data_IF_203079404771
#
_entry.id   IF_203079404771
#
_cell.length_a   1.000
_cell.length_b   1.000
_cell.length_c   1.000
_cell.angle_alpha   90.00
_cell.angle_beta   90.00
_cell.angle_gamma   90.00
#
_symmetry.space_group_name_H-M   'P 1'
#
loop_
_entity.id
_entity.type
_entity.pdbx_description
1 polymer ?
#
# COMPACT_ATOMS: atom_id res chain seq x y z
N UNK A 1 -41.54 -6.13 3.68
CA UNK A 1 -40.00 -6.66 3.66
C UNK A 1 -39.45 -6.05 2.71
N UNK A 2 -39.80 -6.37 1.08
CA UNK A 2 -39.18 -5.91 0.26
C UNK A 2 -39.22 -4.28 -0.48
N UNK A 3 -40.26 -3.74 0.62
CA UNK A 3 -40.09 -2.40 0.38
C UNK A 3 -39.22 -1.37 0.83
N UNK A 4 -38.73 -2.07 2.18
CA UNK A 4 -37.38 -1.38 2.70
C UNK A 4 -36.09 -1.63 2.23
N UNK A 5 -36.12 -2.83 1.55
CA UNK A 5 -34.77 -3.56 0.67
C UNK A 5 -34.51 -2.42 -0.23
N UNK A 6 -35.92 -1.99 -1.05
CA UNK A 6 -35.84 -0.91 -2.16
C UNK A 6 -35.72 0.34 -2.22
N UNK A 7 -35.74 0.88 -0.45
CA UNK A 7 -35.23 2.00 -0.23
C UNK A 7 -34.22 1.76 0.36
N UNK A 8 -33.66 0.64 1.24
CA UNK A 8 -31.67 0.62 1.00
C UNK A 8 -31.28 0.44 0.28
N UNK A 9 -31.87 0.02 -1.26
CA UNK A 9 -30.71 -0.23 -2.48
C UNK A 9 -30.65 1.29 -3.06
N UNK A 10 -31.73 2.25 -3.13
CA UNK A 10 -32.00 3.58 -3.62
C UNK A 10 -30.98 4.38 -2.77
N UNK A 11 -30.66 4.56 -1.65
CA UNK A 11 -29.81 5.17 -1.14
C UNK A 11 -28.32 4.32 -1.36
N UNK A 12 -28.01 3.09 -1.32
CA UNK A 12 -26.68 3.00 -1.60
C UNK A 12 -26.34 2.71 -3.24
N UNK A 13 -27.40 3.57 -4.07
CA UNK A 13 -26.87 3.66 -5.74
C UNK A 13 -26.44 5.09 -5.85
N UNK A 14 -26.15 5.64 -4.67
CA UNK A 14 -25.24 7.06 -4.92
C UNK A 14 -24.12 7.30 -4.16
N UNK A 15 -23.91 6.39 -3.11
CA UNK A 15 -22.94 6.48 -2.53
C UNK A 15 -21.74 5.52 -2.53
N UNK A 16 -20.53 5.56 -2.84
CA UNK A 16 -19.67 4.54 -2.69
C UNK A 16 -19.34 3.01 -1.46
N UNK A 17 -19.37 2.03 -1.21
CA UNK A 17 -19.67 1.36 -0.12
C UNK A 17 -18.39 1.82 0.51
N UNK A 18 -18.24 1.73 2.06
CA UNK A 18 -17.09 1.80 2.87
C UNK A 18 -15.52 1.09 2.71
N UNK A 19 -16.10 -0.28 1.90
CA UNK A 19 -14.94 -1.40 1.49
C UNK A 19 -14.01 -0.84 0.42
N UNK A 20 -15.53 -0.29 -0.79
CA UNK A 20 -14.61 0.20 -1.52
C UNK A 20 -14.03 1.38 -1.68
N UNK A 21 -13.89 2.03 -1.12
CA UNK A 21 -13.07 3.46 -0.40
C UNK A 21 -11.83 2.67 0.37
N UNK A 22 -11.53 2.02 1.33
CA UNK A 22 -10.38 1.55 1.85
C UNK A 22 -9.93 0.66 0.86
N UNK A 23 -10.65 0.06 0.07
CA UNK A 23 -9.78 -1.16 -0.87
C UNK A 23 -9.15 -0.34 -1.79
N UNK A 24 -9.42 0.80 -2.41
CA UNK A 24 -8.71 1.63 -3.44
C UNK A 24 -7.82 2.59 -2.67
N UNK A 25 -7.74 2.91 -1.73
CA UNK A 25 -6.29 3.81 -0.90
C UNK A 25 -5.67 2.36 -0.56
N UNK A 26 -5.89 1.46 -0.19
CA UNK A 26 -4.92 0.79 -0.14
C UNK A 26 -3.97 -0.21 -1.22
N UNK A 27 -5.11 -0.18 -2.29
CA UNK A 27 -4.16 -0.40 -3.45
C UNK A 27 -3.28 1.23 -3.94
N UNK A 28 -3.93 2.04 -3.78
CA UNK A 28 -2.92 3.56 -4.27
C UNK A 28 -1.67 3.75 -3.12
N UNK A 29 -1.74 3.32 -2.08
CA UNK A 29 -0.46 2.95 -0.55
C UNK A 29 0.19 1.43 -1.04
N UNK A 30 -0.17 0.63 -1.84
CA UNK A 30 0.47 -0.45 -2.11
C UNK A 30 1.45 -0.67 -3.33
N UNK A 31 1.40 0.53 -3.98
CA UNK A 31 1.56 0.33 -5.78
C UNK A 31 3.31 1.13 -5.94
N UNK A 32 3.58 1.79 -5.35
CA UNK A 32 5.20 2.39 -4.12
C UNK A 32 5.66 1.37 -4.33
N UNK A 33 5.07 0.87 -2.57
CA UNK A 33 6.75 -0.29 -2.46
C UNK A 33 6.61 -1.67 -3.61
N UNK A 34 5.20 -1.96 -4.12
CA UNK A 34 6.03 -3.26 -4.67
C UNK A 34 6.95 -2.84 -6.05
N UNK A 35 6.62 -1.65 -6.97
CA UNK A 35 7.37 -1.33 -7.56
C UNK A 35 9.16 -0.98 -7.31
N UNK A 36 9.38 -0.70 -6.13
CA UNK A 36 10.55 -0.82 -5.68
C UNK A 36 11.29 -2.05 -5.29
N UNK A 37 10.11 -2.92 -5.02
CA UNK A 37 10.60 -4.49 -4.77
C UNK A 37 11.05 -4.97 -5.99
N UNK A 38 10.68 -4.97 -7.29
CA UNK A 38 10.60 -4.85 -8.57
C UNK A 38 12.03 -4.31 -8.78
N UNK A 39 12.38 -2.94 -9.15
CA UNK A 39 13.61 -2.46 -9.25
C UNK A 39 14.91 -3.42 -8.64
N UNK A 40 14.08 -3.34 -7.09
CA UNK A 40 15.70 -3.90 -6.33
C UNK A 40 15.79 -5.26 -7.07
N UNK A 41 14.83 -6.12 -7.54
CA UNK A 41 15.52 -7.36 -8.23
C UNK A 41 15.85 -7.47 -9.28
N UNK A 42 15.34 -6.31 -10.33
CA UNK A 42 16.02 -6.33 -11.40
C UNK A 42 17.44 -5.81 -11.20
N UNK A 43 17.55 -4.59 -9.96
CA UNK A 43 19.09 -4.39 -10.03
C UNK A 43 20.13 -5.53 -9.34
N UNK A 44 19.45 -6.65 -9.03
CA UNK A 44 20.11 -7.62 -8.21
C UNK A 44 20.83 -8.69 -9.76
N UNK A 45 19.68 -8.42 -10.13
CA UNK A 45 19.82 -9.60 -11.68
C UNK A 45 20.82 -8.86 -12.51
N UNK A 46 20.49 -7.60 -13.08
CA UNK A 46 21.39 -6.79 -14.15
C UNK A 46 21.88 -5.89 -13.59
N UNK A 47 23.07 -5.96 -12.64
CA UNK A 47 23.83 -4.16 -11.96
C UNK A 47 24.30 -3.32 -12.82
N UNK A 48 24.82 -3.81 -13.76
CA UNK A 48 25.30 -2.97 -14.76
C UNK A 48 24.43 -1.86 -15.49
N UNK A 49 23.26 -2.29 -16.10
CA UNK A 49 22.30 -1.57 -16.41
C UNK A 49 21.32 -1.16 -15.70
N UNK A 50 20.87 -1.48 -14.59
CA UNK A 50 19.40 -0.99 -13.31
C UNK A 50 20.03 -0.86 -12.48
N UNK A 51 21.44 -0.37 -11.94
CA UNK A 51 21.51 0.39 -10.97
C UNK A 51 21.83 1.55 -10.69
N UNK A 52 21.46 2.67 -11.76
CA UNK A 52 21.25 3.58 -11.75
C UNK A 52 19.60 3.66 -11.40
N UNK A 53 18.31 3.04 -11.88
CA UNK A 53 17.18 3.23 -11.72
C UNK A 53 16.80 2.45 -9.81
N UNK A 54 17.37 2.18 -9.87
CA UNK A 54 17.37 2.08 -7.93
C UNK A 54 18.09 3.60 -7.18
N UNK A 55 18.95 4.55 -7.91
CA UNK A 55 19.35 5.48 -6.77
C UNK A 55 18.61 6.49 -6.94
N UNK A 56 18.08 6.70 -8.77
CA UNK A 56 16.39 7.68 -8.77
C UNK A 56 15.06 7.13 -8.45
N UNK A 57 15.04 6.02 -8.14
CA UNK A 57 13.69 5.78 -7.97
C UNK A 57 12.84 6.35 -7.62
N UNK A 58 13.16 7.33 -6.39
CA UNK A 58 11.90 8.18 -6.32
C UNK A 58 11.33 9.26 -7.17
N UNK A 59 12.55 9.72 -8.12
CA UNK A 59 12.08 10.77 -9.09
C UNK A 59 11.60 9.84 -10.55
N UNK A 60 12.16 8.73 -11.14
CA UNK A 60 11.17 8.03 -11.64
C UNK A 60 10.17 7.62 -11.54
N UNK A 61 9.48 7.39 -10.35
CA UNK A 61 8.34 6.84 -9.84
C UNK A 61 7.07 8.08 -9.65
N UNK A 62 8.25 9.30 -9.17
CA UNK A 62 7.01 10.38 -9.28
C UNK A 62 6.78 10.78 -10.88
N UNK A 63 7.58 10.74 -11.83
CA UNK A 63 7.43 11.00 -12.73
C UNK A 63 6.14 10.31 -13.84
N UNK A 64 6.49 8.34 -13.51
CA UNK A 64 5.34 7.27 -13.45
C UNK A 64 4.71 7.80 -13.08
N UNK A 65 4.00 7.63 -12.01
CA UNK A 65 3.00 8.18 -11.22
C UNK A 65 2.11 9.52 -11.46
N UNK A 66 2.95 10.65 -11.98
CA UNK A 66 2.02 11.83 -12.51
C UNK A 66 1.34 11.46 -13.92
N UNK A 67 2.48 10.86 -14.98
CA UNK A 67 2.06 10.17 -15.79
C UNK A 67 0.59 9.70 -16.09
N UNK A 68 1.08 8.73 -15.27
CA UNK A 68 -0.11 7.57 -15.31
C UNK A 68 -1.68 8.46 -14.21
N UNK A 69 -1.37 8.84 -13.17
CA UNK A 69 -2.55 9.42 -12.86
C UNK A 69 -3.14 10.46 -13.81
N UNK A 70 -2.48 11.52 -14.56
CA UNK A 70 -2.84 12.67 -15.31
C UNK A 70 -3.34 11.63 -16.59
N UNK A 71 -3.11 10.72 -16.80
CA UNK A 71 -4.07 9.96 -18.64
C UNK A 71 -4.96 9.59 -17.28
N UNK A 72 -5.56 8.72 -16.69
CA UNK A 72 -6.30 8.16 -15.96
C UNK A 72 -7.38 9.68 -15.89
N UNK A 73 -6.92 10.26 -14.47
CA UNK A 73 -7.80 11.63 -14.88
C UNK A 73 -8.42 12.28 -16.10
N UNK A 74 -7.71 12.91 -16.92
CA UNK A 74 -8.22 13.10 -18.23
C UNK A 74 -9.18 11.96 -18.62
N UNK A 75 -9.22 11.04 -18.70
CA UNK A 75 -9.88 9.89 -19.87
C UNK A 75 -10.84 9.83 -18.86
N UNK A 76 -10.99 8.86 -17.50
CA UNK A 76 -12.15 8.20 -16.34
C UNK A 76 -12.41 9.64 -15.42
N UNK A 77 -11.77 10.51 -15.16
CA UNK A 77 -12.26 11.75 -14.21
C UNK A 77 -11.79 10.85 -12.61
N UNK A 78 -10.89 9.99 -12.29
CA UNK A 78 -10.81 9.54 -11.61
C UNK A 78 -9.03 9.18 -11.35
N UNK A 79 -9.01 8.91 -10.42
CA UNK A 79 -7.03 8.94 -10.02
C UNK A 79 -7.65 7.01 -10.78
N UNK A 80 -6.05 6.36 -10.86
CA UNK A 80 -6.03 4.88 -11.26
C UNK A 80 -6.52 4.11 -10.11
N UNK A 81 -6.60 4.41 -9.06
CA UNK A 81 -6.93 3.47 -7.55
C UNK A 81 -8.24 3.67 -7.67
N UNK A 82 -8.97 4.82 -7.87
CA UNK A 82 -10.41 4.82 -8.05
C UNK A 82 -10.93 4.20 -8.99
N UNK A 83 -10.38 4.39 -10.53
CA UNK A 83 -10.71 3.68 -11.71
C UNK A 83 -11.07 2.42 -11.87
N UNK A 84 -9.76 1.52 -10.59
CA UNK A 84 -9.28 -0.23 -10.73
C UNK A 84 -11.14 -0.27 -9.54
N UNK A 85 -11.17 0.45 -8.98
CA UNK A 85 -12.69 0.47 -8.20
C UNK A 85 -14.06 0.58 -9.02
N UNK A 86 -14.14 1.38 -10.30
CA UNK A 86 -14.90 1.52 -10.79
C UNK A 86 -15.64 3.10 -9.74
N UNK A 87 -14.99 3.73 -9.25
CA UNK A 87 -14.68 4.98 -9.09
C UNK A 87 -14.71 6.33 -9.59
N UNK A 88 -15.44 7.41 -9.53
CA UNK A 88 -15.16 8.60 -10.30
C UNK A 88 -15.53 9.73 -9.56
N UNK A 89 -14.54 10.74 -9.62
CA UNK A 89 -14.36 12.64 -8.35
C UNK A 89 -16.00 13.14 -9.27
N UNK A 90 -16.60 13.65 -8.69
CA UNK A 90 -17.63 14.73 -9.02
C UNK A 90 -17.36 15.63 -8.31
N UNK A 91 -17.87 17.33 -8.27
CA UNK A 91 -17.99 18.13 -8.04
C UNK A 91 -19.07 18.40 -6.88
N UNK A 92 -19.18 18.90 -5.75
CA UNK A 92 -20.07 18.47 -4.53
C UNK A 92 -20.85 19.79 -5.32
N UNK A 93 -20.59 20.53 -5.82
CA UNK A 93 -21.69 21.79 -6.11
C UNK A 93 -22.02 21.75 -7.25
N UNK A 94 -21.96 20.84 -8.45
CA UNK A 94 -23.03 20.81 -9.23
C UNK A 94 -23.11 19.54 -9.95
N UNK A 95 -24.41 19.44 -9.76
CA UNK A 95 -25.00 17.83 -9.90
C UNK A 95 -24.97 17.32 -11.05
N UNK A 96 -24.82 18.33 -12.55
CA UNK A 96 -25.11 17.71 -13.75
C UNK A 96 -24.07 17.47 -14.16
N UNK A 97 -23.44 16.66 -14.38
CA UNK A 97 -22.27 16.05 -15.46
C UNK A 97 -22.90 16.32 -16.68
N UNK A 98 -22.83 17.20 -17.53
CA UNK A 98 -23.48 17.29 -18.57
C UNK A 98 -22.31 16.16 -19.89
N UNK A 99 -23.26 14.91 -20.12
CA UNK A 99 -22.81 14.46 -21.00
C UNK A 99 -21.18 14.21 -21.48
N UNK A 100 -20.19 14.32 -20.97
CA UNK A 100 -18.86 14.22 -20.90
C UNK A 100 -18.22 14.18 -19.48
N UNK A 101 -17.32 13.17 -19.75
CA UNK A 101 -16.76 12.64 -18.25
C UNK A 101 -15.14 13.79 -17.94
N UNK A 102 -15.68 14.98 -17.76
CA UNK A 102 -14.48 16.01 -17.86
C UNK A 102 -14.54 16.67 -16.33
N UNK A 103 -13.89 16.21 -15.57
CA UNK A 103 -13.37 17.27 -14.76
C UNK A 103 -12.79 18.71 -15.06
N UNK A 104 -13.72 19.94 -14.48
CA UNK A 104 -13.17 21.13 -14.68
C UNK A 104 -11.28 21.11 -14.20
N UNK A 105 -10.90 21.78 -15.42
CA UNK A 105 -9.20 22.13 -15.68
C UNK A 105 -8.49 22.20 -14.14
N UNK A 106 -8.46 23.44 -13.39
CA UNK A 106 -8.40 23.79 -12.24
C UNK A 106 -8.78 22.82 -11.07
N UNK A 107 -9.89 21.70 -10.92
CA UNK A 107 -10.24 20.75 -10.03
C UNK A 107 -9.20 19.40 -10.71
N UNK A 108 -9.05 19.39 -11.75
CA UNK A 108 -8.48 18.23 -12.39
C UNK A 108 -6.97 18.34 -11.80
N UNK A 109 -6.46 19.16 -12.46
CA UNK A 109 -4.58 19.87 -11.54
C UNK A 109 -4.51 19.93 -10.15
N UNK A 110 -5.63 20.19 -9.47
CA UNK A 110 -5.54 20.52 -7.96
C UNK A 110 -5.21 19.23 -7.45
N UNK A 111 -6.21 18.42 -7.90
CA UNK A 111 -6.38 17.26 -7.44
C UNK A 111 -5.40 16.28 -7.84
N UNK A 112 -4.84 16.19 -9.41
CA UNK A 112 -3.58 15.73 -9.66
C UNK A 112 -2.25 16.11 -8.56
N UNK A 113 -2.43 17.50 -8.52
CA UNK A 113 -0.75 17.64 -7.62
C UNK A 113 -1.18 17.49 -6.28
N UNK A 114 -2.07 17.09 -5.66
CA UNK A 114 -2.80 16.61 -4.38
C UNK A 114 -2.30 15.65 -4.25
N UNK A 115 -2.18 14.39 -5.36
CA UNK A 115 -2.20 13.22 -5.25
C UNK A 115 -0.75 12.97 -5.42
N UNK A 116 -0.29 13.40 -5.85
CA UNK A 116 1.06 12.93 -6.59
C UNK A 116 2.45 13.89 -5.55
N UNK A 117 1.76 15.15 -4.95
CA UNK A 117 3.07 15.96 -4.54
C UNK A 117 2.24 15.94 -3.25
N UNK A 118 1.49 15.09 -2.41
CA UNK A 118 1.23 15.19 -1.28
C UNK A 118 1.82 14.05 -0.51
N UNK A 119 2.13 12.60 -1.18
CA UNK A 119 2.92 11.40 -0.69
C UNK A 119 4.17 11.62 -1.37
N UNK A 120 4.64 12.71 -1.91
CA UNK A 120 5.67 12.73 -1.98
C UNK A 120 6.84 13.45 -1.25
N UNK A 121 5.81 15.09 -0.71
CA UNK A 121 6.47 15.34 0.60
C UNK A 121 6.56 14.79 1.55
N UNK A 122 4.98 14.28 1.74
CA UNK A 122 5.28 13.22 3.01
C UNK A 122 6.52 12.27 3.69
N UNK A 123 6.45 11.48 2.42
CA UNK A 123 7.93 10.53 2.20
C UNK A 123 9.39 11.35 2.47
N UNK A 124 9.54 12.20 1.68
CA UNK A 124 10.93 13.26 1.90
C UNK A 124 10.69 13.71 3.07
N UNK A 125 9.79 14.33 3.89
CA UNK A 125 10.22 14.94 4.92
C UNK A 125 10.38 13.80 6.29
N UNK A 126 9.24 12.50 6.22
CA UNK A 126 10.05 11.13 6.38
C UNK A 126 11.20 10.78 6.63
N UNK A 127 11.44 10.71 5.58
CA UNK A 127 13.33 10.30 5.35
C UNK A 127 13.89 11.44 6.16
N UNK A 128 13.97 12.70 6.19
CA UNK A 128 14.52 14.08 6.99
C UNK A 128 14.83 13.42 8.37
N UNK A 129 13.24 13.57 8.64
CA UNK A 129 13.09 13.41 10.28
C UNK A 129 13.61 12.18 10.81
N UNK A 130 13.62 11.10 10.09
CA UNK A 130 13.87 9.72 10.55
C UNK A 130 15.75 10.08 10.64
N UNK A 131 16.42 10.53 9.69
CA UNK A 131 17.43 10.78 9.92
C UNK A 131 18.11 11.70 11.06
N UNK A 132 17.10 12.78 11.34
CA UNK A 132 17.46 13.32 12.32
C UNK A 132 17.14 12.99 13.66
N UNK A 133 16.32 11.69 13.45
CA UNK A 133 16.04 10.92 14.72
C UNK A 133 16.73 10.02 15.01
N UNK A 134 17.38 9.12 13.85
CA UNK A 134 18.74 8.61 14.32
C UNK A 134 20.05 9.23 14.71
N UNK A 135 20.22 10.40 14.15
CA UNK A 135 21.26 11.53 14.80
C UNK A 135 21.17 11.51 16.39
N UNK A 136 19.77 11.67 16.56
CA UNK A 136 19.53 11.93 18.21
C UNK A 136 19.73 10.67 19.21
N UNK A 137 19.38 9.31 18.40
CA UNK A 137 19.09 7.99 19.42
C UNK A 137 20.99 7.87 19.20
N UNK A 138 21.55 8.04 18.30
CA UNK A 138 23.36 7.95 18.30
C UNK A 138 24.19 8.68 19.12
N UNK A 139 23.46 9.81 19.57
CA UNK A 139 23.67 10.76 20.33
C UNK A 139 24.85 11.60 20.11
N UNK A 140 24.40 12.23 18.46
CA UNK A 140 25.14 13.06 17.98
C UNK A 140 24.55 13.79 17.61
N UNK A 141 23.60 14.41 18.16
CA UNK A 141 23.10 15.81 18.60
C UNK A 141 23.54 16.40 19.82
N UNK A 142 24.30 17.88 19.99
CA UNK A 142 25.08 18.62 20.92
C UNK A 142 23.88 19.39 21.66
N UNK A 143 24.56 20.11 22.35
CA UNK A 143 23.82 21.31 23.07
C UNK A 143 23.27 22.56 22.51
N UNK A 144 23.51 22.81 20.81
CA UNK A 144 23.51 23.50 20.41
C UNK A 144 22.03 24.16 20.08
N UNK A 145 21.98 25.35 19.67
CA UNK A 145 20.32 25.94 19.36
C UNK A 145 19.89 25.56 18.41
N UNK A 146 20.96 25.32 17.47
CA UNK A 146 20.55 24.17 15.72
C UNK A 146 19.85 22.59 16.44
N UNK A 147 20.44 21.86 17.25
CA UNK A 147 20.29 20.43 17.54
C UNK A 147 18.70 21.06 18.85
N UNK A 148 18.80 21.52 19.43
CA UNK A 148 17.30 21.57 19.65
C UNK A 148 16.66 22.23 18.96
N UNK A 149 16.26 22.54 18.04
CA UNK A 149 15.24 22.74 16.49
C UNK A 149 15.05 21.42 15.92
N UNK A 150 16.67 21.03 16.13
CA UNK A 150 16.11 19.54 15.14
C UNK A 150 15.39 19.06 15.95
N UNK A 151 15.66 18.73 17.19
CA UNK A 151 14.61 17.38 18.18
C UNK A 151 13.43 18.40 18.38
N UNK A 152 12.91 20.03 18.19
CA UNK A 152 11.50 20.37 18.04
C UNK A 152 11.03 20.50 16.72
N UNK A 153 11.99 20.13 15.46
CA UNK A 153 10.94 19.85 14.53
C UNK A 153 10.57 18.11 14.62
N UNK A 154 11.04 17.27 15.03
CA UNK A 154 11.24 15.87 14.70
C UNK A 154 9.54 15.77 15.71
N UNK A 155 9.34 16.28 17.15
CA UNK A 155 8.51 16.73 17.99
C UNK A 155 7.36 17.01 16.61
N UNK A 156 7.37 18.67 16.60
CA UNK A 156 6.12 19.05 15.24
C UNK A 156 6.14 18.04 14.42
N UNK A 157 6.91 17.17 13.73
CA UNK A 157 6.64 16.25 12.72
C UNK A 157 5.99 15.27 13.48
N UNK A 158 5.97 14.31 14.69
CA UNK A 158 5.30 13.42 14.87
C UNK A 158 3.83 14.22 15.11
N UNK A 159 3.92 15.15 16.24
CA UNK A 159 2.49 15.73 16.43
C UNK A 159 1.59 16.21 14.84
N UNK A 160 2.28 17.27 14.17
CA UNK A 160 1.50 16.86 12.85
C UNK A 160 1.04 15.50 12.22
N UNK A 161 1.71 14.82 12.46
CA UNK A 161 1.31 13.21 12.03
C UNK A 161 0.36 12.70 12.56
N UNK A 162 0.29 12.29 13.83
CA UNK A 162 -1.15 12.06 14.28
C UNK A 162 -2.34 13.05 14.30
N UNK A 163 -2.11 14.46 14.09
CA UNK A 163 -2.67 15.04 14.11
C UNK A 163 -3.95 14.75 12.40
N UNK A 164 -2.69 14.24 11.02
CA UNK A 164 -3.69 14.16 10.46
C UNK A 164 -4.26 12.91 10.22
N UNK A 165 -3.70 11.84 10.93
CA UNK A 165 -4.29 10.86 11.50
C UNK A 165 -5.46 10.81 11.82
N UNK A 166 -5.75 11.55 13.07
CA UNK A 166 -6.92 12.01 13.40
C UNK A 166 -7.95 12.42 12.53
N UNK A 167 -7.21 13.86 11.61
CA UNK A 167 -8.20 14.38 11.14
C UNK A 167 -8.91 13.81 9.42
N UNK A 168 -7.97 12.19 9.36
CA UNK A 168 -8.51 11.23 8.25
C UNK A 168 -9.65 10.56 8.90
N UNK A 169 -9.20 10.06 10.03
CA UNK A 169 -10.21 9.41 10.85
C UNK A 169 -11.20 9.99 11.20
N UNK A 170 -11.23 11.03 11.52
CA UNK A 170 -12.83 11.74 11.77
C UNK A 170 -13.45 12.30 10.28
N UNK A 171 -12.78 12.14 9.66
CA UNK A 171 -13.92 12.65 8.05
C UNK A 171 -14.08 11.43 7.53
N UNK A 172 -13.69 10.04 7.48
CA UNK A 172 -13.99 8.95 7.56
C UNK A 172 -14.57 8.33 8.46
N UNK A 173 -15.16 9.03 10.02
CA UNK A 173 -16.50 8.88 10.38
C UNK A 173 -17.27 9.47 10.18
N UNK A 174 -17.57 10.74 9.67
CA UNK A 174 -18.17 11.65 9.46
C UNK A 174 -19.12 11.06 7.58
N UNK A 175 -18.22 10.39 7.17
CA UNK A 175 -18.67 9.99 5.97
C UNK A 175 -19.50 8.61 5.96
N UNK A 176 -18.93 7.60 6.54
CA UNK A 176 -19.41 6.62 7.60
C UNK A 176 -21.18 6.96 8.10
N UNK A 177 -20.62 8.03 8.84
CA UNK A 177 -22.21 8.50 9.63
C UNK A 177 -22.91 9.32 8.49
N UNK A 178 -23.43 9.26 7.77
CA UNK A 178 -23.68 9.61 6.18
C UNK A 178 -23.98 11.24 6.32
N UNK A 179 -23.04 11.91 7.07
CA UNK A 179 -22.80 13.11 7.08
C UNK A 179 -22.04 14.30 6.22
N UNK A 180 -21.41 13.49 5.69
CA UNK A 180 -20.38 14.04 4.38
C UNK A 180 -20.42 13.70 3.10
N UNK A 181 -20.17 13.76 2.41
CA UNK A 181 -20.08 13.23 1.09
C UNK A 181 -18.45 13.15 0.50
N UNK A 182 -17.62 13.71 1.19
CA UNK A 182 -16.17 13.22 1.14
C UNK A 182 -15.53 12.63 2.04
N UNK A 183 -14.77 11.57 1.19
CA UNK A 183 -13.89 10.05 2.78
C UNK A 183 -12.78 10.58 3.29
N UNK A 184 -11.67 11.43 2.51
CA UNK A 184 -10.45 11.90 2.61
C UNK A 184 -10.56 13.96 2.84
N UNK A 185 -9.88 14.44 4.01
CA UNK A 185 -10.17 15.86 3.98
C UNK A 185 -9.27 16.35 2.75
N UNK A 186 -8.43 15.50 1.80
CA UNK A 186 -7.92 16.19 0.54
C UNK A 186 -8.94 16.42 -0.27
N UNK A 187 -9.99 15.56 -0.56
CA UNK A 187 -10.99 15.84 -1.53
C UNK A 187 -12.23 16.75 -0.70
N UNK A 188 -12.52 17.20 0.28
CA UNK A 188 -13.17 17.68 1.23
C UNK A 188 -12.70 19.20 1.00
N UNK A 189 -11.37 19.25 0.70
CA UNK A 189 -11.04 20.65 0.35
C UNK A 189 -11.08 21.31 -0.77
N UNK A 190 -10.67 19.99 -1.78
CA UNK A 190 -11.13 20.49 -3.15
C UNK A 190 -12.56 20.63 -3.50
N UNK A 191 -13.42 20.15 -2.65
CA UNK A 191 -15.01 20.35 -2.59
C UNK A 191 -15.66 18.66 -3.79
N UNK A 192 -14.63 17.70 -3.45
CA UNK A 192 -15.18 16.18 -4.56
C UNK A 192 -15.29 15.87 -4.10
N UNK A 193 -16.69 14.64 -4.37
CA UNK A 193 -17.11 13.46 -3.86
C UNK A 193 -17.14 12.62 -4.62
N UNK A 194 -17.06 11.18 -4.34
CA UNK A 194 -16.63 10.26 -5.14
C UNK A 194 -18.08 9.49 -5.54
N UNK A 195 -18.03 9.07 -6.67
CA UNK A 195 -19.60 8.15 -6.84
C UNK A 195 -19.22 6.89 -7.82
N UNK A 196 -19.96 5.88 -7.87
CA UNK A 196 -20.16 4.96 -8.42
C UNK A 196 -19.99 4.96 -9.93
N UNK A 197 -18.69 4.65 -10.67
CA UNK A 197 -18.87 5.09 -12.07
C UNK A 197 -19.89 4.35 -12.93
N UNK A 198 -20.58 4.67 -13.86
CA UNK A 198 -21.31 3.92 -14.69
C UNK A 198 -20.96 2.80 -15.34
N UNK A 199 -21.86 1.61 -15.69
CA UNK A 199 -20.98 0.85 -16.12
C UNK A 199 -20.32 1.01 -17.65
N UNK A 200 -18.86 0.50 -18.15
CA UNK A 200 -18.52 0.82 -18.96
C UNK A 200 -19.35 0.32 -20.23
N UNK A 201 -19.26 1.24 -21.42
CA UNK A 201 -19.74 0.51 -22.90
C UNK A 201 -18.70 -0.96 -22.79
N UNK A 202 -19.25 -1.70 -23.82
CA UNK A 202 -18.59 -2.71 -23.97
C UNK A 202 -17.21 -2.60 -24.76
N UNK A 203 -16.21 -2.71 -24.56
CA UNK A 203 -14.72 -2.72 -25.11
C UNK A 203 -15.00 -3.34 -26.87
N UNK A 204 -14.51 -2.46 -27.58
CA UNK A 204 -14.81 -2.59 -28.91
C UNK A 204 -13.64 -3.58 -30.01
N UNK A 205 -12.66 -3.72 -28.69
CA UNK A 205 -11.57 -4.71 -29.25
C UNK A 205 -11.76 -5.96 -28.45
N UNK A 206 -12.21 -7.30 -29.06
CA UNK A 206 -11.89 -8.41 -28.33
C UNK A 206 -10.79 -9.29 -28.61
N UNK A 207 -10.09 -10.08 -27.80
CA UNK A 207 -8.72 -10.72 -27.96
C UNK A 207 -8.94 -11.41 -29.22
N UNK A 208 -9.82 -12.02 -29.82
CA UNK A 208 -10.36 -12.74 -31.04
C UNK A 208 -9.79 -11.33 -32.29
N UNK A 209 -9.92 -10.58 -32.30
CA UNK A 209 -9.77 -9.21 -33.12
C UNK A 209 -8.27 -9.42 -33.48
N UNK A 210 -7.75 -8.93 -32.10
CA UNK A 210 -5.93 -8.42 -32.15
C UNK A 210 -5.14 -9.94 -32.87
N UNK A 211 -6.08 -11.21 -32.18
CA UNK A 211 -5.19 -12.40 -33.02
C UNK A 211 -5.76 -12.45 -34.00
N UNK A 212 -6.63 -11.64 -34.70
CA UNK A 212 -6.81 -11.86 -36.12
C UNK A 212 -6.01 -10.85 -36.61
N UNK A 213 -5.47 -9.71 -36.29
CA UNK A 213 -4.52 -8.78 -36.77
C UNK A 213 -3.41 -9.12 -36.43
N UNK A 214 -3.17 -9.83 -35.46
CA UNK A 214 -1.66 -10.29 -35.63
C UNK A 214 -1.50 -11.44 -36.53
N UNK A 215 -2.51 -12.47 -37.00
CA UNK A 215 -2.09 -13.02 -38.31
C UNK A 215 -1.69 -12.04 -39.75
N UNK A 216 -2.84 -11.19 -39.47
CA UNK A 216 -3.27 -10.51 -40.92
C UNK A 216 -1.92 -9.33 -41.00
N UNK A 217 -1.18 -8.73 -39.67
CA UNK A 217 -0.25 -8.31 -40.31
C UNK A 217 -0.14 -6.97 -40.20
N UNK A 218 -1.29 -6.27 -39.89
CA UNK A 218 -2.06 -5.02 -39.52
C UNK A 218 -1.48 -4.48 -38.00
N UNK A 219 -0.42 -4.31 -37.41
CA UNK A 219 -0.56 -3.93 -36.01
C UNK A 219 -0.62 -2.39 -35.97
N UNK A 220 -1.98 -1.83 -35.64
CA UNK A 220 -1.90 -0.86 -35.20
C UNK A 220 -1.59 -0.97 -33.08
N UNK A 221 -0.95 -0.06 -33.28
CA UNK A 221 -0.68 0.74 -31.63
C UNK A 221 -1.56 0.90 -30.63
N UNK A 222 -2.77 1.46 -31.20
CA UNK A 222 -4.12 1.62 -30.78
C UNK A 222 -4.70 0.58 -30.07
N UNK A 223 -4.54 -0.66 -30.85
CA UNK A 223 -5.57 -1.57 -30.21
C UNK A 223 -5.02 -2.81 -29.32
N UNK A 224 -3.75 -2.67 -28.91
CA UNK A 224 -3.10 -3.63 -28.20
C UNK A 224 -3.16 -3.08 -26.37
N UNK A 225 -2.86 -2.01 -26.97
CA UNK A 225 -2.05 -1.02 -25.50
C UNK A 225 -3.28 -1.04 -24.31
N UNK A 226 -4.61 -0.86 -25.09
CA UNK A 226 -5.60 -0.90 -23.86
C UNK A 226 -6.31 -2.60 -23.73
N UNK A 227 -6.05 -3.38 -24.47
CA UNK A 227 -6.36 -4.86 -23.69
C UNK A 227 -5.12 -4.96 -22.85
N UNK A 228 -3.60 -5.20 -23.51
CA UNK A 228 -2.77 -5.52 -22.44
C UNK A 228 -2.87 -5.26 -20.94
N UNK A 229 -3.23 -3.78 -21.11
CA UNK A 229 -3.97 -2.94 -19.65
C UNK A 229 -4.75 -3.68 -18.95
N UNK A 230 -6.32 -4.04 -20.01
CA UNK A 230 -7.12 -4.81 -19.41
C UNK A 230 -6.82 -6.25 -18.61
N UNK A 231 -6.08 -7.15 -19.84
CA UNK A 231 -5.67 -8.22 -19.24
C UNK A 231 -4.45 -8.50 -18.39
N UNK A 232 -3.34 -7.13 -17.90
CA UNK A 232 -2.78 -7.23 -17.35
C UNK A 232 -3.20 -6.85 -15.47
N UNK A 233 -4.28 -6.28 -15.67
CA UNK A 233 -4.64 -5.94 -14.37
C UNK A 233 -5.85 -7.24 -13.89
N UNK A 234 -6.62 -7.63 -14.83
CA UNK A 234 -7.09 -9.11 -14.99
C UNK A 234 -6.46 -10.13 -13.91
N UNK A 235 -5.48 -10.12 -14.58
CA UNK A 235 -4.13 -10.88 -14.64
C UNK A 235 -3.37 -10.21 -12.57
N UNK A 236 -3.38 -9.06 -12.21
CA UNK A 236 -3.56 -8.63 -10.94
C UNK A 236 -4.25 -9.15 -10.00
N UNK A 237 -5.69 -9.13 -10.42
CA UNK A 237 -6.89 -9.72 -9.84
C UNK A 237 -6.69 -10.98 -9.27
N UNK A 238 -6.47 -12.19 -10.37
CA UNK A 238 -6.39 -13.34 -10.51
C UNK A 238 -4.77 -13.97 -9.22
N UNK A 239 -4.06 -12.93 -9.90
CA UNK A 239 -2.74 -12.63 -9.01
C UNK A 239 -2.56 -12.66 -7.56
N UNK A 240 -3.69 -12.04 -7.27
CA UNK A 240 -3.49 -11.45 -5.21
C UNK A 240 -5.04 -12.28 -4.91
N UNK A 241 -6.04 -13.11 -5.47
CA UNK A 241 -6.62 -14.60 -5.08
C UNK A 241 -5.24 -15.68 -5.03
N UNK A 242 -4.65 -16.09 -5.74
CA UNK A 242 -3.77 -17.44 -6.02
C UNK A 242 -2.46 -16.65 -4.50
N UNK A 243 -2.23 -15.89 -4.45
CA UNK A 243 -1.33 -15.17 -3.15
C UNK A 243 -1.72 -15.28 -2.10
N UNK A 244 -3.49 -15.11 -1.86
CA UNK A 244 -4.07 -15.21 -0.72
C UNK A 244 -4.61 -16.91 -0.80
N UNK A 245 -4.76 -17.42 -1.76
CA UNK A 245 -4.84 -19.14 -1.87
C UNK A 245 -3.54 -19.52 -1.60
N UNK A 246 -2.46 -18.92 -1.77
CA UNK A 246 -1.05 -19.65 -1.10
C UNK A 246 -1.06 -19.09 0.44
N UNK A 247 -1.13 -18.11 0.56
CA UNK A 247 -0.77 -17.93 2.06
C UNK A 247 -2.20 -19.09 2.97
N UNK A 248 -3.28 -18.88 2.69
CA UNK A 248 -4.20 -19.42 3.32
C UNK A 248 -3.83 -21.16 3.47
N UNK A 249 -2.70 -21.77 2.19
CA UNK A 249 -2.61 -23.05 2.23
C UNK A 249 -1.31 -23.29 2.98
N UNK A 250 -0.16 -22.09 3.00
CA UNK A 250 0.62 -22.50 4.13
C UNK A 250 0.45 -22.49 5.41
N UNK A 251 -0.83 -21.14 5.88
CA UNK A 251 -1.18 -21.22 7.46
C UNK A 251 -1.68 -22.66 7.66
N UNK A 252 -1.99 -23.91 6.75
CA UNK A 252 -3.01 -24.76 7.01
C UNK A 252 -1.49 -25.63 7.70
N UNK A 253 -0.29 -25.36 6.57
CA UNK A 253 0.99 -26.42 6.72
C UNK A 253 1.51 -26.17 8.22
N UNK A 254 1.24 -24.75 8.73
CA UNK A 254 2.31 -24.71 9.73
C UNK A 254 1.23 -25.48 11.13
N UNK A 255 -0.23 -25.45 10.97
CA UNK A 255 -0.51 -26.17 12.04
C UNK A 255 -0.23 -27.48 12.32
N UNK A 256 0.06 -28.68 11.49
CA UNK A 256 0.24 -29.45 11.15
C UNK A 256 1.52 -30.35 11.92
N UNK A 257 2.48 -29.16 11.84
CA UNK A 257 4.01 -29.10 12.11
C UNK A 257 4.03 -28.95 13.40
N UNK A 258 3.01 -28.48 14.28
CA UNK A 258 2.63 -28.04 15.72
C UNK A 258 2.88 -29.18 16.79
N UNK A 259 3.44 -30.35 16.73
CA UNK A 259 3.25 -31.90 17.67
C UNK A 259 3.99 -30.53 18.69
N UNK A 260 2.90 -31.00 19.73
CA UNK A 260 3.39 -30.37 21.54
C UNK A 260 4.97 -31.39 21.70
N UNK A 261 5.70 -30.08 22.17
CA UNK A 261 6.97 -30.46 21.96
C UNK A 261 6.75 -31.17 23.17
N UNK A 262 7.57 -32.69 23.02
CA UNK A 262 7.33 -33.77 24.26
C UNK A 262 7.82 -33.03 25.56
N UNK A 263 7.31 -33.71 26.97
CA UNK A 263 7.68 -33.08 27.95
C UNK A 263 9.18 -33.45 28.06
N UNK A 264 10.23 -32.21 28.36
CA UNK A 264 11.42 -32.58 28.10
C UNK A 264 11.93 -34.10 29.24
N UNK A 265 12.90 -34.97 28.80
CA UNK A 265 13.49 -36.04 29.48
C UNK A 265 13.45 -35.85 31.08
N UNK A 266 12.76 -37.27 31.83
CA UNK A 266 13.09 -36.83 33.43
C UNK A 266 14.19 -36.98 33.18
N UNK A 267 15.14 -36.32 34.36
CA UNK A 267 16.59 -35.91 34.49
C UNK A 267 16.37 -37.20 36.09
N UNK A 268 17.58 -38.47 35.27
CA UNK A 268 17.97 -39.27 36.19
C UNK A 268 18.23 -38.89 37.43
N UNK A 269 17.80 -39.78 38.18
CA UNK A 269 18.42 -39.35 39.67
C UNK A 269 19.96 -39.74 40.17
N UNK A 270 20.59 -40.13 38.93
CA UNK A 270 22.15 -40.68 39.14
C UNK A 270 22.89 -39.70 38.51
N UNK A 271 22.17 -38.90 37.88
CA UNK A 271 22.75 -37.24 37.41
C UNK A 271 22.73 -36.30 38.36
N UNK A 272 21.80 -36.33 38.95
CA UNK A 272 21.74 -35.39 40.40
C UNK A 272 22.72 -35.63 41.42
N UNK A 273 22.69 -37.01 41.90
CA UNK A 273 23.84 -37.26 42.61
C UNK A 273 25.20 -36.72 41.85
N UNK A 274 25.49 -37.01 41.46
CA UNK A 274 27.03 -36.32 40.89
C UNK A 274 26.63 -34.98 40.24
N UNK A 275 26.09 -34.37 40.50
CA UNK A 275 26.41 -33.01 40.24
C UNK A 275 27.48 -31.84 40.89
N UNK A 276 28.09 -31.63 39.93
CA UNK A 276 29.58 -30.55 40.19
C UNK A 276 30.12 -31.72 40.95
N UNK A 277 30.46 -32.90 40.86
CA UNK A 277 32.12 -33.99 41.19
C UNK A 277 32.22 -34.35 39.69
N UNK A 278 33.77 -34.72 40.32
CA UNK A 278 34.31 -35.81 38.84
C UNK A 278 33.76 -37.01 38.81
N UNK A 279 34.02 -37.21 37.70
CA UNK A 279 33.32 -38.92 37.67
C UNK A 279 34.51 -39.94 37.85
N UNK A 280 35.56 -39.02 37.92
CA UNK A 280 36.81 -40.07 37.75
C UNK A 280 37.65 -40.47 38.56
N UNK A 281 37.18 -39.71 40.07
CA UNK A 281 38.28 -39.10 41.44
C UNK A 281 36.81 -38.66 42.46
N UNK A 282 35.51 -38.36 41.90
CA UNK A 282 34.67 -38.18 43.00
C UNK A 282 34.66 -36.85 43.58
N UNK A 283 35.92 -36.43 43.69
CA UNK A 283 35.89 -34.93 43.98
C UNK A 283 34.82 -33.49 44.05
N UNK A 284 34.86 -32.63 44.43
CA UNK A 284 34.04 -31.69 44.09
C UNK A 284 35.03 -30.40 43.22
N UNK A 285 34.33 -30.65 41.84
CA UNK A 285 35.28 -29.41 41.19
C UNK A 285 36.03 -28.31 42.00
N UNK A 286 37.35 -27.84 41.55
CA UNK A 286 38.18 -26.56 41.99
C UNK A 286 38.01 -25.49 41.01
N UNK A 287 38.16 -25.80 39.63
CA UNK A 287 38.38 -24.72 38.73
C UNK A 287 36.89 -24.96 37.69
N UNK A 288 35.96 -24.07 37.52
CA UNK A 288 34.81 -24.25 36.91
C UNK A 288 35.48 -24.10 35.18
N UNK A 289 35.62 -24.53 34.84
CA UNK A 289 36.45 -24.89 33.42
C UNK A 289 35.30 -25.68 32.63
N UNK A 290 34.22 -24.65 31.68
CA UNK A 290 33.81 -25.33 30.73
C UNK A 290 32.50 -24.82 30.24
N UNK A 291 32.36 -23.89 29.53
CA UNK A 291 31.11 -23.42 29.28
C UNK A 291 30.10 -24.85 29.31
N UNK A 292 29.11 -23.21 29.72
CA UNK A 292 27.19 -24.49 30.35
C UNK A 292 26.72 -24.29 28.95
N UNK A 293 27.17 -24.54 27.80
CA UNK A 293 26.41 -24.00 26.55
C UNK A 293 27.08 -25.34 25.53
N UNK A 294 26.31 -26.38 26.50
CA UNK A 294 25.38 -27.57 25.29
C UNK A 294 24.60 -28.74 26.20
N UNK A 295 23.36 -28.23 26.33
CA UNK A 295 21.89 -28.66 26.74
C UNK A 295 21.07 -27.81 26.07
#
# INVERSE_FOLDING_TARGET
>A
MAVYAAHLTRTLQGTPTVFQVTAQEALGSTVKPALRKVVEFLSVTYPTKFGWCLRWYDELYLLFDTCLQYDYLKHYAASFSESFYDLLRVPTATNEFTTGQQLPVHLERASLALLVLVPYLEDRIEAIVERWREDDEDGRLGKSSADSARRAAVFVWRAARVLSRVCRAACAARYVAGRGASHSPALALLGLSLRPAPPRPPSPYTWGDLVRNLFTGQFSGAEWFPLVGESALRAVEYGAFVVQFLRWWDSRATTHAALPTPPPPQRDERAVRWKNKCPICLQSWKIPTVLPVSG
#
